data_IF_278493894327
#
_entry.id   IF_278493894327
#
_cell.length_a   1.000
_cell.length_b   1.000
_cell.length_c   1.000
_cell.angle_alpha   90.00
_cell.angle_beta   90.00
_cell.angle_gamma   90.00
#
_symmetry.space_group_name_H-M   'P 1'
#
loop_
_entity.id
_entity.type
_entity.pdbx_description
1 polymer ?
#
# COMPACT_ATOMS: atom_id res chain seq x y z
N UNK A 1 -10.25 8.93 -4.80
CA UNK A 1 -9.74 8.80 -6.32
C UNK A 1 -8.91 7.21 -5.95
N UNK A 2 -7.20 7.56 -5.37
CA UNK A 2 -6.42 6.67 -5.33
C UNK A 2 -6.48 4.88 -5.30
N UNK A 3 -7.94 4.87 -4.41
CA UNK A 3 -8.50 3.25 -4.20
C UNK A 3 -9.35 2.62 -5.21
N UNK A 4 -9.67 3.92 -5.82
CA UNK A 4 -10.86 3.34 -7.61
C UNK A 4 -9.31 3.22 -8.59
N UNK A 5 -8.23 4.23 -8.57
CA UNK A 5 -7.48 3.85 -10.21
C UNK A 5 -6.84 2.38 -9.40
N UNK A 6 -6.54 1.99 -8.29
CA UNK A 6 -5.86 0.98 -7.89
C UNK A 6 -6.62 -0.14 -7.92
N UNK A 7 -8.04 -0.14 -8.00
CA UNK A 7 -8.91 -1.41 -8.09
C UNK A 7 -9.30 -1.58 -9.92
N UNK A 8 -8.97 -0.42 -10.27
CA UNK A 8 -9.48 0.06 -11.95
C UNK A 8 -8.02 -1.28 -12.37
N UNK A 9 -6.38 -1.25 -12.16
CA UNK A 9 -5.42 -1.88 -12.22
C UNK A 9 -5.72 -2.98 -11.70
N UNK A 10 -6.36 -3.29 -10.62
CA UNK A 10 -6.63 -4.97 -10.27
C UNK A 10 -7.35 -5.49 -10.86
N UNK A 11 -7.92 -4.92 -11.86
CA UNK A 11 -9.39 -5.67 -12.38
C UNK A 11 -8.81 -5.24 -14.06
N UNK A 12 -7.73 -5.40 -14.22
CA UNK A 12 -8.08 -4.83 -15.82
C UNK A 12 -6.90 -6.46 -16.23
N UNK A 13 -7.09 -7.20 -17.16
CA UNK A 13 -6.25 -8.25 -18.23
C UNK A 13 -5.40 -7.79 -18.71
N UNK A 14 -4.65 -6.55 -19.14
CA UNK A 14 -3.86 -5.93 -19.64
C UNK A 14 -2.59 -5.49 -18.77
N UNK A 15 -2.87 -6.53 -17.28
CA UNK A 15 -1.78 -5.88 -16.00
C UNK A 15 -1.68 -4.35 -16.12
N UNK A 16 -2.20 -3.45 -16.74
CA UNK A 16 -1.42 -2.16 -16.59
C UNK A 16 -2.39 -0.82 -17.58
N UNK A 17 -2.81 0.50 -17.11
CA UNK A 17 -3.48 1.56 -18.10
C UNK A 17 -2.46 2.72 -17.99
N UNK A 18 -2.94 3.14 -19.40
CA UNK A 18 -2.50 4.43 -19.53
C UNK A 18 -3.20 5.42 -18.88
N UNK A 19 -2.85 6.99 -18.56
CA UNK A 19 -3.36 7.89 -17.57
C UNK A 19 -4.99 8.01 -18.45
N UNK A 20 -4.77 7.89 -19.56
CA UNK A 20 -6.20 8.48 -20.64
C UNK A 20 -7.11 6.72 -20.58
N UNK A 21 -7.02 5.95 -20.44
CA UNK A 21 -7.44 4.17 -20.14
C UNK A 21 -8.44 4.47 -19.05
N UNK A 22 -7.66 5.06 -17.88
CA UNK A 22 -7.54 5.27 -16.52
C UNK A 22 -9.16 6.18 -16.24
N UNK A 23 -8.90 7.11 -16.67
CA UNK A 23 -9.48 8.84 -17.36
C UNK A 23 -10.95 7.98 -17.92
N UNK A 24 -10.97 7.44 -18.85
CA UNK A 24 -11.94 7.11 -19.77
C UNK A 24 -13.09 5.73 -18.83
N UNK A 25 -12.44 4.76 -18.33
CA UNK A 25 -13.17 3.86 -17.45
C UNK A 25 -13.34 4.53 -16.45
N UNK A 26 -12.60 5.08 -15.65
CA UNK A 26 -13.51 5.53 -14.42
C UNK A 26 -14.51 6.82 -14.32
N UNK A 27 -14.42 7.02 -15.54
CA UNK A 27 -14.98 8.33 -16.18
C UNK A 27 -14.83 9.79 -15.31
N UNK A 28 -13.74 9.76 -15.08
CA UNK A 28 -13.25 10.95 -14.37
C UNK A 28 -11.69 12.18 -15.14
N UNK A 29 -11.61 12.85 -14.68
CA UNK A 29 -10.65 13.94 -15.05
C UNK A 29 -8.95 13.46 -15.21
N UNK A 30 -8.24 13.66 -16.41
CA UNK A 30 -6.91 13.32 -16.00
C UNK A 30 -6.36 13.65 -14.61
N UNK A 31 -6.42 15.24 -14.44
CA UNK A 31 -6.20 15.58 -13.00
C UNK A 31 -6.34 14.67 -11.89
N UNK A 32 -7.37 14.43 -12.18
CA UNK A 32 -7.86 13.29 -10.64
C UNK A 32 -6.83 11.92 -11.18
N UNK A 33 -6.73 11.57 -12.06
CA UNK A 33 -5.50 10.29 -12.20
C UNK A 33 -4.62 10.72 -11.71
N UNK A 34 -3.76 11.86 -12.28
CA UNK A 34 -2.48 12.40 -11.99
C UNK A 34 -2.65 12.64 -10.41
N UNK A 35 -3.33 12.91 -9.19
CA UNK A 35 -3.56 13.13 -8.11
C UNK A 35 -3.63 11.52 -7.72
N UNK A 36 -4.12 10.53 -7.88
CA UNK A 36 -4.35 9.15 -7.47
C UNK A 36 -2.67 8.77 -7.74
N UNK A 37 -2.34 9.04 -8.98
CA UNK A 37 -0.49 8.70 -9.04
C UNK A 37 0.03 8.91 -8.41
N UNK A 38 0.22 10.31 -7.78
CA UNK A 38 1.04 10.82 -6.97
C UNK A 38 0.94 10.59 -5.37
N UNK A 39 -0.01 9.91 -5.37
CA UNK A 39 -0.17 9.22 -4.23
C UNK A 39 0.06 8.04 -4.12
N UNK A 40 -0.12 7.01 -5.04
CA UNK A 40 0.13 5.41 -5.18
C UNK A 40 1.56 5.27 -5.35
N UNK A 41 2.46 5.80 -6.45
CA UNK A 41 3.92 5.50 -6.64
C UNK A 41 5.00 5.58 -5.46
N UNK A 42 5.10 6.68 -4.38
CA UNK A 42 5.86 6.71 -3.39
C UNK A 42 5.54 5.31 -2.14
N UNK A 43 4.12 5.49 -2.24
CA UNK A 43 3.63 4.11 -1.58
C UNK A 43 4.12 2.67 -1.86
N UNK A 44 4.80 2.81 -3.30
CA UNK A 44 4.85 1.05 -3.94
C UNK A 44 4.20 0.47 -4.77
N UNK A 45 2.25 1.08 -4.99
CA UNK A 45 1.23 0.25 -5.14
C UNK A 45 1.03 0.30 -6.62
N UNK A 46 2.21 1.31 -7.35
CA UNK A 46 2.02 1.57 -8.77
C UNK A 46 3.65 1.72 -9.32
N UNK A 47 3.30 1.00 -10.56
CA UNK A 47 4.73 1.17 -11.42
C UNK A 47 4.65 1.91 -12.12
N UNK A 48 5.44 3.11 -12.77
CA UNK A 48 4.89 4.01 -14.38
C UNK A 48 6.13 2.69 -15.06
N UNK A 49 5.87 3.00 -16.17
CA UNK A 49 6.17 2.07 -17.41
C UNK A 49 5.82 2.55 -18.50
N UNK A 50 7.53 2.44 -19.51
CA UNK A 50 6.90 3.35 -21.10
C UNK A 50 6.67 1.92 -21.56
N UNK A 51 6.04 2.26 -22.58
CA UNK A 51 5.11 1.39 -23.61
C UNK A 51 6.52 1.25 -24.66
N UNK A 52 7.03 0.11 -25.10
CA UNK A 52 7.84 -0.24 -26.26
C UNK A 52 7.52 0.37 -27.35
N UNK A 53 8.36 1.59 -27.98
CA UNK A 53 8.39 1.98 -29.13
C UNK A 53 6.87 2.88 -29.15
N UNK A 54 6.98 3.50 -27.81
CA UNK A 54 5.73 4.98 -28.21
C UNK A 54 6.49 5.80 -26.49
N UNK A 55 6.15 7.03 -26.55
CA UNK A 55 6.52 7.65 -25.54
C UNK A 55 5.33 7.68 -24.69
N UNK A 56 4.59 6.94 -24.78
CA UNK A 56 3.14 6.79 -23.63
C UNK A 56 3.42 5.92 -22.13
N UNK A 57 3.60 6.59 -21.15
CA UNK A 57 3.58 5.62 -19.71
C UNK A 57 2.18 5.03 -19.55
N UNK A 58 2.42 3.45 -19.35
CA UNK A 58 1.36 2.97 -18.19
C UNK A 58 1.89 2.43 -17.06
N UNK A 59 0.72 2.71 -16.16
CA UNK A 59 0.00 2.09 -14.79
C UNK A 59 0.21 0.89 -14.72
N UNK A 60 1.48 0.18 -13.82
CA UNK A 60 0.87 -1.04 -13.82
C UNK A 60 1.18 -1.97 -12.25
N UNK A 61 0.28 -2.10 -11.94
CA UNK A 61 0.35 -3.07 -10.68
C UNK A 61 2.09 -3.96 -10.26
N UNK A 62 2.66 -3.00 -8.76
CA UNK A 62 3.12 -4.34 -8.66
C UNK A 62 3.20 -5.71 -7.95
N UNK A 63 3.29 -6.47 -9.34
CA UNK A 63 3.01 -7.67 -9.01
C UNK A 63 4.21 -8.79 -8.52
N UNK A 64 4.36 -9.60 -7.48
CA UNK A 64 3.56 -10.20 -7.06
C UNK A 64 3.28 -9.88 -5.48
N UNK A 65 3.00 -8.94 -5.05
CA UNK A 65 3.87 -8.19 -3.89
C UNK A 65 3.66 -7.08 -3.19
N UNK A 66 2.30 -6.52 -3.80
CA UNK A 66 1.53 -5.42 -3.69
C UNK A 66 1.18 -5.60 -1.93
N UNK A 67 0.38 -6.24 -1.26
CA UNK A 67 0.07 -7.05 0.02
C UNK A 67 1.99 -7.07 0.89
N UNK A 68 2.91 -7.19 0.43
CA UNK A 68 4.06 -6.70 1.29
C UNK A 68 4.59 -5.44 1.27
N UNK A 69 4.60 -4.44 0.14
CA UNK A 69 4.37 -3.38 0.06
C UNK A 69 3.61 -2.60 1.13
N UNK A 70 2.47 -3.05 1.35
CA UNK A 70 1.54 -2.40 2.86
C UNK A 70 2.34 -3.03 3.97
N UNK A 71 2.87 -4.11 3.93
CA UNK A 71 3.63 -4.59 5.16
C UNK A 71 4.60 -4.04 5.70
N UNK A 72 5.56 -3.60 4.29
CA UNK A 72 7.13 -2.80 4.64
C UNK A 72 7.20 -1.51 4.56
N UNK A 73 5.81 -0.89 5.11
CA UNK A 73 5.89 0.42 5.93
C UNK A 73 6.29 0.74 7.19
N UNK A 74 7.30 -0.38 7.53
CA UNK A 74 8.00 -0.03 8.68
C UNK A 74 8.59 0.98 9.23
N UNK A 75 9.31 1.47 8.33
CA UNK A 75 9.51 2.91 8.19
C UNK A 75 8.89 4.09 8.35
N UNK A 76 7.71 4.07 7.81
CA UNK A 76 6.88 5.00 8.58
C UNK A 76 5.99 4.33 9.95
N UNK A 77 5.67 3.07 9.97
CA UNK A 77 5.19 2.37 11.36
C UNK A 77 6.75 3.18 12.91
N UNK A 78 8.08 2.76 12.32
CA UNK A 78 9.00 3.29 12.90
C UNK A 78 8.66 4.42 13.76
N UNK A 79 8.71 5.73 12.33
CA UNK A 79 9.00 6.92 13.00
C UNK A 79 7.28 7.19 13.58
N UNK A 80 6.32 7.08 13.33
CA UNK A 80 5.44 6.98 14.26
C UNK A 80 5.26 6.00 15.72
N UNK A 81 5.91 5.36 16.16
CA UNK A 81 6.39 4.80 16.72
C UNK A 81 7.70 5.66 17.70
N UNK A 82 8.58 6.08 17.17
CA UNK A 82 9.52 6.98 17.89
C UNK A 82 8.77 8.55 18.29
N UNK A 83 8.33 9.11 17.60
CA UNK A 83 7.20 9.69 17.45
C UNK A 83 6.44 10.07 18.60
N UNK A 84 5.42 9.02 18.75
CA UNK A 84 4.47 8.37 20.10
C UNK A 84 5.13 8.24 21.47
N UNK A 85 6.62 7.51 21.01
CA UNK A 85 7.47 7.52 22.44
C UNK A 85 7.80 9.00 23.13
N UNK A 86 7.85 9.78 22.07
CA UNK A 86 8.39 10.92 22.26
C UNK A 86 7.33 11.91 22.62
N UNK A 87 6.04 12.02 22.32
CA UNK A 87 4.62 12.62 22.89
C UNK A 87 4.10 12.09 24.26
N UNK A 88 4.44 10.47 24.60
CA UNK A 88 4.38 10.29 25.94
C UNK A 88 5.25 10.94 27.01
N UNK A 89 6.41 11.04 26.71
CA UNK A 89 7.01 11.22 27.62
C UNK A 89 7.23 12.84 27.73
N UNK A 90 6.43 13.59 26.82
CA UNK A 90 6.05 15.18 26.69
C UNK A 90 4.99 15.41 27.56
N UNK A 91 3.96 14.46 27.84
CA UNK A 91 2.38 14.29 28.06
C UNK A 91 2.91 14.10 29.64
N UNK A 92 3.88 12.96 29.86
CA UNK A 92 3.77 12.66 31.11
C UNK A 92 2.74 11.04 31.05
N UNK A 93 3.60 10.03 31.31
CA UNK A 93 3.31 8.92 31.18
C UNK A 93 1.87 8.33 31.90
N UNK A 94 1.79 9.24 32.87
CA UNK A 94 0.49 8.82 34.15
C UNK A 94 -0.12 9.80 33.76
N UNK A 95 -0.45 10.51 32.76
CA UNK A 95 -1.46 11.66 31.91
C UNK A 95 -2.74 10.58 31.41
N UNK A 96 -4.02 10.94 31.78
CA UNK A 96 -4.90 10.03 30.56
C UNK A 96 -4.50 10.06 29.22
N UNK A 97 -3.65 10.87 28.71
CA UNK A 97 -3.72 11.51 27.60
C UNK A 97 -2.28 10.61 26.92
N UNK A 98 -1.26 10.37 28.19
CA UNK A 98 0.06 9.75 27.97
C UNK A 98 -0.37 8.09 27.89
N UNK A 99 -1.54 7.72 28.54
CA UNK A 99 -1.62 6.70 28.65
C UNK A 99 -2.53 6.30 27.43
N UNK A 100 -3.58 7.09 27.12
CA UNK A 100 -4.14 6.90 25.44
C UNK A 100 -2.70 6.18 24.16
N UNK A 101 -2.38 7.19 24.27
CA UNK A 101 -0.86 7.50 23.44
C UNK A 101 -0.34 6.01 23.98
N UNK A 102 -0.36 5.56 25.23
CA UNK A 102 0.54 4.54 25.54
C UNK A 102 -0.04 3.22 25.28
N UNK A 103 -1.20 3.39 24.68
CA UNK A 103 -2.34 1.98 24.44
C UNK A 103 -1.87 2.10 22.87
N UNK A 104 -2.15 3.12 22.59
CA UNK A 104 -1.98 3.15 20.39
C UNK A 104 -0.62 2.82 20.28
N UNK A 105 0.32 2.82 21.08
CA UNK A 105 1.69 2.30 20.69
C UNK A 105 1.99 1.31 20.80
N UNK A 106 1.20 0.68 21.84
CA UNK A 106 1.37 -1.09 22.06
C UNK A 106 0.65 -1.95 21.31
N UNK A 107 -0.36 -1.36 20.34
CA UNK A 107 -1.30 -1.92 19.77
C UNK A 107 -0.20 -1.88 18.37
N UNK A 108 0.50 -0.85 17.87
CA UNK A 108 0.68 -0.13 16.62
C UNK A 108 2.40 -0.99 16.85
N UNK A 109 3.38 -1.30 17.85
CA UNK A 109 4.12 -2.17 17.79
C UNK A 109 3.56 -4.00 18.25
N UNK A 110 2.72 -3.79 18.64
CA UNK A 110 2.09 -5.81 18.37
C UNK A 110 1.66 -5.88 16.68
N UNK A 111 1.01 -4.80 16.03
CA UNK A 111 0.55 -4.58 14.63
C UNK A 111 1.95 -5.06 13.78
N UNK A 112 3.06 -4.18 14.07
CA UNK A 112 4.25 -4.30 13.60
C UNK A 112 5.23 -5.63 13.47
N UNK A 113 5.33 -6.40 15.07
CA UNK A 113 5.25 -8.05 14.92
C UNK A 113 4.99 -8.89 14.43
N UNK A 114 3.47 -9.12 14.53
CA UNK A 114 2.80 -9.89 13.68
C UNK A 114 2.90 -9.81 11.97
N UNK A 115 2.62 -8.51 11.70
CA UNK A 115 2.43 -8.78 9.82
C UNK A 115 3.27 -9.31 9.52
N UNK A 116 4.77 -9.44 9.39
CA UNK A 116 5.36 -10.67 8.98
C UNK A 116 5.30 -11.78 9.18
N UNK A 117 4.52 -12.55 9.75
CA UNK A 117 4.33 -13.69 10.07
C UNK A 117 2.91 -13.94 9.87
N UNK A 118 2.10 -13.34 9.46
CA UNK A 118 0.72 -12.96 8.49
C UNK A 118 1.24 -13.55 7.16
N UNK A 119 1.91 -12.71 6.94
CA UNK A 119 2.38 -12.88 5.04
C UNK A 119 3.03 -13.76 5.13
N UNK A 120 3.90 -14.65 5.78
CA UNK A 120 4.69 -15.62 5.52
C UNK A 120 3.48 -17.03 5.75
N UNK A 121 2.24 -17.05 6.52
CA UNK A 121 1.14 -17.89 6.71
C UNK A 121 0.12 -17.78 5.47
N UNK A 122 0.12 -15.98 4.81
CA UNK A 122 -0.13 -15.90 3.38
C UNK A 122 0.45 -16.86 2.46
N UNK A 123 2.18 -16.45 2.49
CA UNK A 123 2.58 -17.10 1.33
C UNK A 123 2.82 -19.07 1.32
N UNK A 124 2.52 -19.10 2.37
CA UNK A 124 2.50 -20.79 2.38
C UNK A 124 1.06 -20.92 1.93
N UNK A 125 -0.22 -20.52 2.16
CA UNK A 125 -1.41 -21.00 1.72
C UNK A 125 -1.74 -20.88 0.19
N UNK A 126 -0.83 -19.78 -0.50
CA UNK A 126 -0.45 -19.55 -2.02
C UNK A 126 -0.18 -20.76 -2.75
N UNK A 127 1.16 -21.08 -2.29
CA UNK A 127 1.83 -22.19 -2.65
C UNK A 127 0.93 -23.47 -2.45
N UNK A 128 0.17 -23.98 -1.31
CA UNK A 128 -0.36 -24.66 -1.28
C UNK A 128 -1.98 -25.01 -1.83
N UNK A 129 -2.13 -23.59 -2.12
CA UNK A 129 -3.52 -23.48 -3.19
C UNK A 129 -3.03 -24.56 -4.45
N UNK A 130 -4.17 -25.56 -4.82
CA UNK A 130 -3.96 -26.23 -6.08
C UNK A 130 -4.51 -25.68 -7.38
N UNK A 131 -5.57 -24.50 -6.80
CA UNK A 131 -6.11 -23.69 -7.85
C UNK A 131 -5.12 -22.58 -8.63
N UNK A 132 -3.83 -22.88 -7.81
CA UNK A 132 -3.00 -21.46 -9.10
C UNK A 132 -1.93 -22.45 -9.91
N UNK A 133 -1.93 -23.64 -9.51
CA UNK A 133 -0.98 -24.81 -10.43
C UNK A 133 -1.20 -24.96 -11.96
N UNK A 134 -2.32 -24.65 -12.13
CA UNK A 134 -2.75 -24.62 -14.11
C UNK A 134 -2.68 -23.68 -14.37
N UNK A 135 -1.70 -23.05 -14.82
CA UNK A 135 -1.37 -22.25 -16.32
C UNK A 135 0.03 -22.50 -16.99
#
# INVERSE_FOLDING_TARGET
MPALVFVALLATDSGGLTAEELAAQLQVSRAAISGAVNYLSPVGLITRERQPGTRRYRYVLQDPTWFELVVRRERLLDRWITTTRDGINALGPTTPAGQRLAESLAFVEFLQREMPAMLTRWRELQTNNPRRKST
#
